data_IF_789309007488
#
_entry.id   IF_789309007488
#
_cell.length_a   1.000
_cell.length_b   1.000
_cell.length_c   1.000
_cell.angle_alpha   90.00
_cell.angle_beta   90.00
_cell.angle_gamma   90.00
#
_symmetry.space_group_name_H-M   'P 1'
#
loop_
_entity.id
_entity.type
_entity.pdbx_description
1 polymer ?
#
# COMPACT_ATOMS: atom_id res chain seq x y z
N UNK A 1 4.38 25.05 -4.58
CA UNK A 1 4.28 26.56 -4.62
C UNK A 1 6.15 26.46 -4.32
N UNK A 2 6.60 27.32 -5.61
CA UNK A 2 8.02 27.00 -5.24
C UNK A 2 8.41 28.61 -3.92
N UNK A 3 9.16 28.13 -2.98
CA UNK A 3 9.65 28.74 -1.90
C UNK A 3 10.51 29.92 -1.75
N UNK A 4 10.49 30.40 -0.63
CA UNK A 4 10.81 32.08 -0.42
C UNK A 4 11.92 32.71 -1.59
N UNK A 5 12.71 31.61 -1.03
CA UNK A 5 14.01 31.91 -1.68
C UNK A 5 14.21 32.36 -3.71
N UNK A 6 13.64 31.68 -3.87
CA UNK A 6 13.22 31.61 -5.22
C UNK A 6 12.55 33.51 -5.43
N UNK A 7 11.70 33.41 -4.75
CA UNK A 7 10.74 34.58 -4.64
C UNK A 7 12.11 36.19 -4.74
N UNK A 8 12.85 36.00 -3.76
CA UNK A 8 13.83 36.86 -3.22
C UNK A 8 14.94 36.73 -4.47
N UNK A 9 15.08 35.89 -4.96
CA UNK A 9 16.40 35.86 -6.14
C UNK A 9 15.76 36.64 -7.37
N UNK A 10 14.54 36.43 -7.87
CA UNK A 10 13.68 36.67 -8.86
C UNK A 10 14.01 38.54 -8.71
N UNK A 11 13.31 38.60 -7.46
CA UNK A 11 13.24 39.99 -7.12
C UNK A 11 14.94 41.06 -7.67
N UNK A 12 15.41 39.99 -7.10
CA UNK A 12 17.13 40.80 -7.09
C UNK A 12 17.37 41.07 -8.62
N UNK A 13 17.39 39.79 -9.38
CA UNK A 13 17.71 39.70 -10.91
C UNK A 13 16.39 41.24 -11.61
N UNK A 14 15.46 40.94 -11.17
CA UNK A 14 14.69 42.32 -11.87
C UNK A 14 15.18 43.58 -11.29
N UNK A 15 15.49 43.93 -10.20
CA UNK A 15 16.22 45.26 -9.66
C UNK A 15 17.74 45.47 -10.37
N UNK A 16 18.31 44.31 -10.76
CA UNK A 16 19.29 44.53 -11.63
C UNK A 16 19.53 44.80 -12.57
N UNK A 17 18.52 44.19 -13.66
CA UNK A 17 18.23 44.11 -14.89
C UNK A 17 17.82 45.88 -15.12
N UNK A 18 16.61 45.80 -13.69
CA UNK A 18 15.97 47.77 -14.21
C UNK A 18 17.92 48.92 -13.87
N UNK A 19 18.82 48.08 -13.39
CA UNK A 19 20.03 49.40 -13.19
C UNK A 19 20.30 49.43 -14.14
N UNK A 20 20.39 47.93 -15.10
CA UNK A 20 21.77 47.88 -16.30
C UNK A 20 20.89 48.63 -17.79
N UNK A 21 19.50 48.33 -17.52
CA UNK A 21 18.59 49.55 -18.59
C UNK A 21 18.51 50.63 -17.82
N UNK A 22 18.82 51.69 -17.16
CA UNK A 22 18.88 52.59 -16.57
C UNK A 22 20.32 52.92 -17.05
N UNK A 23 21.22 52.68 -16.60
CA UNK A 23 22.84 52.64 -16.92
C UNK A 23 22.92 52.25 -18.57
N UNK A 24 22.48 51.87 -19.59
CA UNK A 24 22.60 52.10 -20.70
C UNK A 24 21.89 53.14 -21.56
N UNK A 25 20.21 53.68 -20.71
CA UNK A 25 19.87 54.81 -21.28
C UNK A 25 20.77 55.84 -20.98
N UNK A 26 21.28 55.75 -19.72
CA UNK A 26 22.50 57.35 -19.42
C UNK A 26 23.33 57.58 -20.21
N UNK A 27 23.62 56.09 -20.57
CA UNK A 27 25.22 56.07 -21.82
C UNK A 27 24.88 56.36 -23.21
N UNK A 28 23.73 56.14 -23.69
CA UNK A 28 23.51 56.69 -25.03
C UNK A 28 23.29 57.93 -24.61
N UNK A 29 22.47 58.59 -23.74
CA UNK A 29 22.70 59.89 -23.83
C UNK A 29 23.81 60.63 -23.96
N UNK A 30 24.88 60.21 -23.09
CA UNK A 30 26.25 60.62 -22.65
C UNK A 30 26.75 60.46 -24.47
N UNK A 31 26.51 59.94 -24.98
CA UNK A 31 27.29 59.05 -26.54
C UNK A 31 27.34 60.20 -27.46
N UNK A 32 26.68 61.60 -27.24
CA UNK A 32 26.70 62.43 -28.18
C UNK A 32 28.02 63.36 -27.65
N UNK A 33 28.69 63.46 -26.96
CA UNK A 33 29.86 63.75 -26.28
C UNK A 33 31.17 63.43 -26.83
N UNK A 34 31.55 61.84 -27.09
CA UNK A 34 32.33 61.12 -26.95
C UNK A 34 32.17 59.58 -27.48
N UNK A 35 32.28 59.61 -28.97
CA UNK A 35 31.86 58.29 -29.43
C UNK A 35 32.80 57.08 -29.25
N UNK A 36 33.80 57.10 -29.27
CA UNK A 36 34.54 55.94 -29.03
C UNK A 36 34.55 55.42 -27.59
N UNK A 37 34.23 56.41 -26.47
CA UNK A 37 34.13 56.20 -25.23
C UNK A 37 32.49 55.40 -24.99
N UNK A 38 31.93 55.94 -25.44
CA UNK A 38 30.65 55.51 -25.43
C UNK A 38 29.98 53.86 -26.21
N UNK A 39 31.14 53.57 -27.22
CA UNK A 39 30.96 52.20 -27.38
C UNK A 39 31.76 51.23 -26.71
N UNK A 40 32.99 51.63 -25.66
CA UNK A 40 33.20 50.80 -24.61
C UNK A 40 32.32 50.83 -24.08
N UNK A 41 31.76 51.71 -23.24
CA UNK A 41 30.70 51.43 -22.20
C UNK A 41 29.49 50.78 -22.45
N UNK A 42 28.95 50.99 -23.56
CA UNK A 42 27.74 50.32 -24.17
C UNK A 42 28.17 48.97 -24.56
N UNK A 43 29.14 48.49 -24.76
CA UNK A 43 29.58 47.38 -24.72
C UNK A 43 29.90 46.34 -23.58
N UNK A 44 30.39 47.36 -22.26
CA UNK A 44 30.11 46.54 -21.00
C UNK A 44 29.02 46.56 -20.25
N UNK A 45 27.85 47.25 -20.72
CA UNK A 45 26.51 47.35 -20.00
C UNK A 45 26.12 45.90 -20.87
N UNK A 46 26.43 45.52 -22.33
CA UNK A 46 26.01 44.68 -23.29
C UNK A 46 26.21 43.04 -22.54
N UNK A 47 27.51 43.46 -22.32
CA UNK A 47 28.25 41.92 -21.53
C UNK A 47 27.31 41.71 -19.97
N UNK A 48 27.27 42.69 -19.43
CA UNK A 48 26.24 42.58 -18.35
C UNK A 48 25.48 42.20 -17.83
N UNK A 49 24.76 42.57 -19.38
CA UNK A 49 23.23 41.81 -19.41
C UNK A 49 23.09 40.61 -19.72
N UNK A 50 24.12 40.35 -21.13
CA UNK A 50 24.61 38.75 -21.52
C UNK A 50 25.29 37.76 -19.78
N UNK A 51 25.94 38.47 -19.17
CA UNK A 51 26.18 37.67 -17.63
C UNK A 51 25.40 37.56 -16.97
N UNK A 52 23.96 38.36 -16.73
CA UNK A 52 23.21 38.29 -15.81
C UNK A 52 21.70 37.61 -16.35
N UNK A 53 21.37 37.47 -17.32
CA UNK A 53 21.30 36.39 -18.68
C UNK A 53 21.52 34.68 -18.28
N UNK A 54 22.58 34.85 -18.04
CA UNK A 54 23.38 33.40 -18.19
C UNK A 54 23.12 32.88 -16.91
N UNK A 55 22.92 33.95 -15.52
CA UNK A 55 23.33 33.33 -14.22
C UNK A 55 21.73 33.20 -13.89
N UNK A 56 20.92 34.23 -14.64
CA UNK A 56 19.25 33.54 -14.39
C UNK A 56 19.33 32.39 -14.98
N UNK A 57 19.45 32.24 -16.21
CA UNK A 57 19.02 30.75 -16.60
C UNK A 57 19.84 29.28 -15.99
N UNK A 58 20.98 29.78 -15.39
CA UNK A 58 21.91 28.62 -14.58
C UNK A 58 20.94 28.15 -13.29
N UNK A 59 20.48 29.51 -12.33
CA UNK A 59 19.61 29.59 -11.12
C UNK A 59 18.34 28.61 -11.57
N UNK A 60 17.21 29.45 -12.88
CA UNK A 60 16.18 28.60 -13.16
C UNK A 60 16.56 26.99 -13.65
N UNK A 61 17.51 26.49 -14.00
CA UNK A 61 17.60 25.51 -14.37
C UNK A 61 17.88 24.61 -13.26
N UNK A 62 18.73 24.98 -11.91
CA UNK A 62 18.76 24.60 -10.54
C UNK A 62 17.50 24.60 -9.97
N UNK A 63 16.85 25.46 -10.14
CA UNK A 63 15.02 24.94 -9.11
C UNK A 63 14.43 24.08 -9.97
N UNK A 64 14.32 24.02 -11.04
CA UNK A 64 14.21 22.95 -11.75
C UNK A 64 14.25 21.11 -11.64
N UNK A 65 15.34 21.31 -11.52
CA UNK A 65 16.18 20.33 -10.87
C UNK A 65 15.58 19.82 -9.58
N UNK A 66 15.84 21.05 -8.63
CA UNK A 66 15.33 20.94 -7.17
C UNK A 66 13.85 20.47 -7.31
N UNK A 67 13.16 21.12 -8.12
CA UNK A 67 11.68 20.61 -8.28
C UNK A 67 11.68 19.20 -8.69
N UNK A 68 12.15 18.69 -9.37
CA UNK A 68 12.09 16.69 -10.14
C UNK A 68 12.71 16.30 -8.74
N UNK A 69 13.79 16.94 -8.75
CA UNK A 69 14.12 16.03 -7.05
C UNK A 69 13.29 16.10 -6.42
N UNK A 70 12.47 17.00 -5.75
CA UNK A 70 11.90 16.94 -4.38
C UNK A 70 10.46 16.43 -5.02
N UNK A 71 9.73 15.96 -6.37
CA UNK A 71 8.61 15.11 -6.87
C UNK A 71 9.02 13.69 -6.80
N UNK A 72 10.27 13.79 -7.35
CA UNK A 72 10.74 12.13 -7.38
C UNK A 72 10.98 11.37 -6.11
N UNK A 73 11.59 11.91 -4.92
CA UNK A 73 11.57 12.07 -3.70
C UNK A 73 10.13 11.67 -2.74
N UNK A 74 8.86 12.65 -3.30
CA UNK A 74 8.08 12.53 -2.34
C UNK A 74 7.28 11.36 -3.42
N UNK A 75 7.49 10.69 -4.60
CA UNK A 75 6.52 9.93 -4.85
C UNK A 75 7.74 8.21 -4.69
N UNK A 76 8.55 8.43 -4.00
CA UNK A 76 9.58 7.24 -3.71
C UNK A 76 8.64 6.44 -2.38
N UNK A 77 8.21 5.82 -2.95
CA UNK A 77 7.78 4.24 -1.53
C UNK A 77 8.25 3.22 -2.40
N UNK A 78 9.10 2.52 -2.52
CA UNK A 78 9.82 1.93 -3.07
C UNK A 78 10.77 1.03 -3.86
N UNK A 79 11.21 2.18 -4.56
CA UNK A 79 12.10 1.59 -6.21
C UNK A 79 13.37 1.56 -5.43
N UNK A 80 14.24 0.73 -5.83
CA UNK A 80 15.67 0.31 -5.91
C UNK A 80 16.04 1.87 -5.76
N UNK A 81 17.23 1.83 -4.95
CA UNK A 81 18.29 3.41 -4.87
C UNK A 81 19.63 2.99 -5.57
N UNK A 82 18.93 2.18 -6.71
CA UNK A 82 20.40 1.96 -7.34
C UNK A 82 19.65 2.96 -8.92
N UNK A 83 18.21 3.37 -8.72
CA UNK A 83 17.64 4.02 -10.30
C UNK A 83 18.47 5.54 -10.10
N UNK A 84 18.46 6.25 -8.84
CA UNK A 84 18.42 7.55 -8.33
C UNK A 84 19.48 7.75 -9.00
N UNK A 85 20.63 6.85 -8.54
CA UNK A 85 21.96 6.91 -8.95
C UNK A 85 22.92 6.93 -10.19
N UNK A 86 21.68 6.38 -11.09
CA UNK A 86 21.93 6.18 -12.55
C UNK A 86 21.68 7.44 -13.63
N UNK A 87 20.85 7.92 -12.93
CA UNK A 87 20.31 9.03 -13.69
C UNK A 87 21.11 10.73 -13.19
N UNK A 88 21.47 10.40 -12.48
CA UNK A 88 22.21 11.53 -11.60
C UNK A 88 22.78 12.44 -12.55
N UNK A 89 22.55 13.50 -13.40
CA UNK A 89 23.66 14.36 -14.32
C UNK A 89 25.23 15.09 -12.94
N UNK A 90 26.20 15.15 -13.75
CA UNK A 90 27.34 16.07 -13.41
C UNK A 90 27.07 17.01 -12.72
N UNK A 91 26.14 17.76 -11.94
CA UNK A 91 26.01 18.55 -11.25
C UNK A 91 25.63 18.15 -9.81
N UNK A 92 25.75 19.70 -9.16
CA UNK A 92 25.12 20.04 -7.77
C UNK A 92 23.96 18.93 -7.74
N UNK A 93 23.16 18.75 -8.24
CA UNK A 93 22.16 18.63 -7.89
C UNK A 93 21.89 16.59 -8.13
N UNK A 94 22.70 16.23 -8.64
CA UNK A 94 22.98 14.87 -8.87
C UNK A 94 23.92 14.70 -7.97
N UNK A 95 24.85 15.52 -7.21
CA UNK A 95 25.76 15.14 -6.01
C UNK A 95 25.03 15.17 -4.79
N UNK A 96 23.60 16.03 -4.49
CA UNK A 96 22.62 16.03 -3.68
C UNK A 96 21.67 14.94 -3.98
N UNK A 97 21.44 14.11 -5.22
CA UNK A 97 20.90 12.81 -5.47
C UNK A 97 21.69 11.77 -4.73
N UNK A 98 22.94 12.04 -5.09
CA UNK A 98 23.78 10.46 -5.06
C UNK A 98 24.09 10.71 -3.00
N UNK A 99 24.22 11.60 -2.85
CA UNK A 99 24.26 11.87 -1.62
C UNK A 99 22.82 11.44 -0.48
N UNK A 100 21.48 11.88 -1.56
CA UNK A 100 20.58 11.16 -0.65
C UNK A 100 20.19 9.85 -0.62
N UNK A 101 20.53 9.31 -2.27
CA UNK A 101 20.46 7.96 -2.64
C UNK A 101 21.79 7.07 -1.54
N UNK A 102 22.83 7.43 -1.20
CA UNK A 102 23.57 6.68 -0.17
C UNK A 102 23.17 7.43 1.28
N UNK A 103 22.74 8.40 1.80
CA UNK A 103 21.95 8.53 3.20
C UNK A 103 20.54 7.75 3.26
N UNK A 104 20.02 7.24 2.31
CA UNK A 104 19.11 6.27 1.90
C UNK A 104 19.16 4.66 2.10
N UNK A 105 20.77 4.63 1.73
CA UNK A 105 21.25 3.57 1.43
C UNK A 105 21.96 2.99 2.99
N UNK A 106 22.28 4.23 3.44
CA UNK A 106 22.73 4.41 5.11
C UNK A 106 21.40 3.98 5.93
N UNK A 107 20.65 4.70 5.96
CA UNK A 107 18.78 4.92 6.08
C UNK A 107 18.20 2.88 6.18
N UNK A 108 19.32 2.69 5.93
CA UNK A 108 18.31 0.49 5.43
C UNK A 108 19.96 -0.27 5.90
N UNK A 109 21.05 0.27 6.44
CA UNK A 109 21.92 -0.43 6.62
C UNK A 109 23.08 0.30 8.14
N UNK A 110 22.63 1.50 8.80
CA UNK A 110 22.93 2.19 9.76
C UNK A 110 22.17 3.70 10.29
N UNK A 111 21.30 2.59 11.32
CA UNK A 111 20.91 2.78 12.46
C UNK A 111 21.83 1.84 13.40
N UNK A 112 23.12 1.38 13.64
CA UNK A 112 22.87 0.50 14.86
C UNK A 112 22.48 1.57 16.25
N UNK A 113 21.48 0.73 16.53
CA UNK A 113 21.31 -0.08 17.98
C UNK A 113 19.34 0.04 18.83
N UNK A 114 18.54 -0.87 17.32
CA UNK A 114 17.47 -1.58 18.30
C UNK A 114 17.57 -2.99 18.21
N UNK A 115 18.18 -3.27 17.13
CA UNK A 115 18.25 -5.07 16.54
C UNK A 115 19.19 -5.64 17.39
N UNK A 116 20.59 -4.96 17.58
CA UNK A 116 21.46 -5.64 17.81
C UNK A 116 21.35 -5.40 19.57
N UNK A 117 20.70 -4.50 20.11
CA UNK A 117 20.75 -4.70 21.67
C UNK A 117 19.74 -6.08 21.81
N UNK A 118 18.37 -5.78 21.36
CA UNK A 118 17.19 -6.82 21.15
C UNK A 118 17.88 -7.94 20.67
N UNK A 119 18.81 -8.43 19.37
CA UNK A 119 19.32 -9.14 19.50
C UNK A 119 20.28 -10.56 20.76
N UNK A 120 21.07 -9.14 21.29
CA UNK A 120 21.83 -9.35 22.54
C UNK A 120 20.56 -9.92 23.75
N UNK A 121 19.56 -9.44 23.91
CA UNK A 121 18.89 -9.80 24.72
C UNK A 121 18.20 -11.20 24.44
N UNK A 122 17.72 -11.23 23.28
CA UNK A 122 17.05 -12.32 22.90
C UNK A 122 18.14 -13.37 23.18
N UNK A 123 19.41 -13.31 22.62
CA UNK A 123 20.55 -14.62 22.22
C UNK A 123 20.94 -14.86 23.81
N UNK A 124 20.78 -13.55 25.35
CA UNK A 124 21.00 -13.81 26.77
C UNK A 124 19.67 -14.57 27.37
N UNK A 125 18.73 -14.66 26.42
CA UNK A 125 17.55 -15.80 27.35
C UNK A 125 17.84 -17.20 26.95
N UNK A 126 17.44 -17.86 27.81
CA UNK A 126 17.65 -19.37 28.48
C UNK A 126 16.27 -19.54 27.78
N UNK A 127 15.59 -19.63 27.66
CA UNK A 127 13.96 -19.74 26.79
C UNK A 127 14.11 -19.69 25.37
N UNK A 128 13.68 -20.71 24.45
CA UNK A 128 13.36 -20.83 22.96
C UNK A 128 12.98 -19.35 22.70
N UNK A 129 12.98 -18.12 22.03
CA UNK A 129 12.48 -17.17 21.45
C UNK A 129 12.56 -17.50 19.66
N UNK A 130 11.76 -16.77 19.24
CA UNK A 130 11.49 -16.65 17.18
C UNK A 130 10.82 -15.71 17.29
N UNK A 131 11.54 -14.69 16.76
CA UNK A 131 10.61 -13.50 16.07
C UNK A 131 10.22 -13.61 14.39
N UNK A 132 8.84 -13.63 14.34
CA UNK A 132 8.51 -13.66 12.73
C UNK A 132 8.41 -12.32 12.17
N UNK A 133 8.53 -12.04 10.66
CA UNK A 133 8.44 -10.97 10.14
C UNK A 133 6.40 -11.24 9.96
N UNK A 134 6.12 -9.84 9.03
CA UNK A 134 4.98 -10.02 9.05
C UNK A 134 4.43 -11.25 7.43
N UNK A 135 5.67 -11.85 7.29
CA UNK A 135 5.59 -12.93 6.04
C UNK A 135 5.56 -13.95 6.58
N UNK A 136 5.48 -14.52 8.31
CA UNK A 136 5.27 -15.76 8.94
C UNK A 136 7.03 -16.03 8.69
N UNK A 137 7.97 -15.59 8.16
CA UNK A 137 9.12 -16.21 8.12
C UNK A 137 9.71 -15.60 8.91
N UNK A 138 10.95 -16.35 9.82
CA UNK A 138 12.06 -15.96 10.90
C UNK A 138 12.95 -15.32 11.11
N UNK A 139 12.36 -13.65 11.02
CA UNK A 139 13.46 -12.87 11.24
C UNK A 139 14.46 -12.86 11.70
N UNK A 140 14.52 -13.10 13.46
CA UNK A 140 15.89 -13.40 14.32
C UNK A 140 14.84 -15.04 15.39
N UNK A 141 16.15 -14.98 15.67
CA UNK A 141 15.77 -16.31 16.78
C UNK A 141 17.02 -16.59 17.79
N UNK A 142 17.12 -17.07 19.04
CA UNK A 142 17.96 -17.10 19.80
C UNK A 142 18.73 -18.31 19.63
N UNK A 143 19.97 -18.33 20.18
CA UNK A 143 20.85 -20.43 20.28
C UNK A 143 19.83 -21.05 20.75
N UNK A 144 19.03 -20.65 21.43
CA UNK A 144 18.67 -21.81 22.30
C UNK A 144 16.95 -22.38 21.32
N UNK A 145 16.46 -20.90 20.86
CA UNK A 145 15.72 -21.35 19.75
C UNK A 145 15.65 -22.20 18.28
N UNK A 146 16.99 -21.81 17.97
CA UNK A 146 18.20 -22.84 16.83
C UNK A 146 18.10 -24.22 17.38
N UNK A 147 18.84 -24.69 18.36
CA UNK A 147 18.93 -25.94 18.77
C UNK A 147 17.39 -26.97 19.25
N UNK A 148 16.41 -25.88 19.79
CA UNK A 148 15.10 -26.35 19.92
C UNK A 148 14.26 -26.85 18.86
N UNK A 149 14.44 -26.02 17.88
CA UNK A 149 13.45 -26.52 16.46
C UNK A 149 14.12 -26.73 15.82
N UNK A 150 15.45 -26.49 15.13
CA UNK A 150 16.63 -27.12 14.35
C UNK A 150 16.61 -26.18 13.10
N UNK A 151 15.98 -24.49 13.53
CA UNK A 151 15.81 -23.53 12.14
C UNK A 151 16.89 -22.68 12.42
N UNK A 152 17.06 -22.09 11.04
CA UNK A 152 17.83 -20.78 10.60
C UNK A 152 16.96 -19.73 10.47
N UNK A 153 17.58 -18.82 10.65
CA UNK A 153 16.95 -17.35 10.09
C UNK A 153 16.57 -17.17 8.74
N UNK A 154 15.23 -16.47 8.25
CA UNK A 154 14.95 -16.99 6.55
C UNK A 154 14.11 -17.70 6.68
N UNK A 155 14.21 -19.26 7.55
CA UNK A 155 13.15 -20.20 6.77
C UNK A 155 11.52 -19.61 7.26
N UNK A 156 10.70 -20.37 6.39
CA UNK A 156 9.45 -20.26 6.58
C UNK A 156 8.89 -21.09 8.04
N UNK A 157 7.96 -20.38 9.08
CA UNK A 157 8.03 -20.80 10.04
C UNK A 157 6.38 -21.88 10.03
N UNK A 158 5.81 -22.24 8.89
CA UNK A 158 4.97 -22.61 8.45
C UNK A 158 5.13 -23.88 7.85
N UNK A 159 6.42 -24.36 7.30
CA UNK A 159 6.69 -25.43 6.91
C UNK A 159 7.06 -26.32 8.14
N UNK A 160 6.99 -26.07 9.48
CA UNK A 160 7.45 -26.70 10.35
C UNK A 160 6.72 -26.61 11.50
N UNK A 161 5.49 -25.56 11.95
CA UNK A 161 4.65 -25.39 12.65
C UNK A 161 3.08 -25.34 11.67
N UNK A 162 2.46 -26.13 12.37
CA UNK A 162 0.56 -26.04 11.59
C UNK A 162 0.00 -24.83 11.88
N UNK A 163 0.20 -24.66 10.32
CA UNK A 163 -0.52 -23.13 9.81
C UNK A 163 -1.84 -22.72 10.53
N UNK A 164 -3.14 -23.84 10.40
CA UNK A 164 -4.20 -23.24 11.14
C UNK A 164 -4.22 -23.09 12.34
N UNK A 165 -3.35 -23.88 13.28
CA UNK A 165 -3.02 -23.58 14.89
C UNK A 165 -2.38 -22.32 15.60
N UNK A 166 -1.23 -22.02 15.02
CA UNK A 166 -0.84 -20.89 14.80
C UNK A 166 -1.64 -19.74 14.03
N UNK A 167 -2.01 -19.66 13.18
CA UNK A 167 -2.64 -18.37 12.77
C UNK A 167 -3.61 -18.20 14.25
N UNK A 168 -4.87 -19.06 14.58
CA UNK A 168 -5.25 -18.86 15.85
C UNK A 168 -4.49 -18.09 16.70
N UNK A 169 -3.64 -18.56 17.25
CA UNK A 169 -3.00 -18.05 18.23
C UNK A 169 -2.46 -17.00 18.22
N UNK A 170 -2.05 -16.16 17.01
CA UNK A 170 -1.77 -14.83 16.65
C UNK A 170 -2.89 -14.26 17.07
N UNK A 171 -4.13 -14.28 16.31
CA UNK A 171 -5.39 -13.81 16.02
C UNK A 171 -5.67 -13.14 17.53
N UNK A 172 -6.14 -14.56 18.38
CA UNK A 172 -6.11 -14.36 19.90
C UNK A 172 -5.21 -13.63 20.59
N UNK A 173 -4.02 -13.43 20.11
CA UNK A 173 -3.07 -12.38 21.03
C UNK A 173 -2.82 -11.00 20.31
N UNK A 174 -3.26 -10.98 19.00
CA UNK A 174 -4.18 -9.77 18.79
C UNK A 174 -5.30 -9.07 19.58
N UNK A 175 -6.28 -9.95 19.40
CA UNK A 175 -7.32 -9.42 20.01
C UNK A 175 -7.05 -8.74 21.54
N UNK A 176 -6.61 -9.06 22.32
CA UNK A 176 -6.08 -9.44 23.72
C UNK A 176 -5.23 -8.65 24.24
N UNK A 177 -4.39 -7.97 22.94
CA UNK A 177 -3.44 -7.33 23.12
C UNK A 177 -2.32 -8.07 24.34
N UNK A 178 -2.43 -8.93 24.55
CA UNK A 178 -1.60 -9.98 25.49
C UNK A 178 -1.18 -10.93 25.34
N UNK A 179 -0.62 -11.78 26.01
CA UNK A 179 0.76 -13.28 25.89
C UNK A 179 -0.37 -14.54 26.19
N UNK A 180 -0.30 -15.29 24.46
CA UNK A 180 -1.72 -16.01 24.87
C UNK A 180 -0.91 -17.46 24.41
N UNK A 181 -1.47 -18.28 25.25
CA UNK A 181 -0.38 -19.68 25.37
C UNK A 181 -1.08 -20.61 24.43
N UNK A 182 -0.42 -21.57 23.17
CA UNK A 182 -0.99 -22.06 22.56
C UNK A 182 -0.10 -23.47 22.77
N UNK A 183 -0.96 -24.40 22.28
CA UNK A 183 -0.19 -25.91 21.76
C UNK A 183 -0.57 -26.13 20.03
N UNK A 184 0.94 -26.05 19.71
CA UNK A 184 0.88 -26.10 18.05
C UNK A 184 1.47 -27.21 17.77
N UNK A 185 1.14 -27.78 16.51
CA UNK A 185 1.51 -29.81 15.88
C UNK A 185 2.79 -28.92 15.34
N UNK A 186 4.00 -29.88 15.32
CA UNK A 186 5.06 -29.96 14.61
C UNK A 186 5.03 -30.87 13.58
N UNK A 187 5.81 -30.07 12.08
CA UNK A 187 5.53 -30.81 10.68
C UNK A 187 5.89 -32.52 10.73
N UNK A 188 6.93 -32.66 12.06
CA UNK A 188 8.08 -33.82 12.26
C UNK A 188 7.21 -34.74 13.23
N UNK A 189 5.98 -34.26 13.70
CA UNK A 189 4.91 -34.87 14.33
C UNK A 189 5.65 -34.31 15.96
N UNK A 190 4.23 -34.69 16.86
CA UNK A 190 4.34 -33.77 18.15
C UNK A 190 3.82 -32.98 18.65
N UNK A 191 3.11 -32.59 19.77
CA UNK A 191 2.62 -31.18 19.64
C UNK A 191 3.65 -30.68 20.89
N UNK A 192 3.80 -28.98 20.80
CA UNK A 192 4.52 -28.37 21.43
C UNK A 192 3.86 -27.20 21.68
N UNK A 193 3.73 -26.71 23.41
CA UNK A 193 3.32 -25.14 23.67
C UNK A 193 4.38 -24.15 23.45
N UNK A 194 3.48 -22.87 22.86
CA UNK A 194 3.86 -21.93 22.54
C UNK A 194 3.16 -20.84 23.01
N UNK A 195 3.99 -19.79 23.26
CA UNK A 195 3.34 -18.69 23.66
C UNK A 195 3.61 -17.50 22.32
N UNK A 196 2.39 -16.99 22.17
CA UNK A 196 2.49 -15.99 20.82
C UNK A 196 2.32 -14.25 21.69
N UNK A 197 3.15 -13.71 21.02
CA UNK A 197 2.18 -12.17 21.28
C UNK A 197 2.84 -11.18 19.83
N UNK A 198 1.82 -10.67 19.44
CA UNK A 198 2.09 -9.96 18.42
C UNK A 198 2.56 -8.54 18.89
N UNK A 199 3.65 -7.95 18.54
CA UNK A 199 4.42 -6.96 18.91
C UNK A 199 3.60 -5.65 18.13
N UNK A 200 3.14 -5.71 16.94
CA UNK A 200 2.52 -4.71 16.56
C UNK A 200 2.75 -4.15 15.40
N UNK A 201 2.80 -3.08 14.79
CA UNK A 201 3.26 -2.94 13.20
C UNK A 201 4.68 -2.53 12.84
N UNK A 202 4.94 -3.29 11.96
CA UNK A 202 6.51 -3.12 11.79
C UNK A 202 7.51 -4.14 12.64
N UNK A 203 6.84 -4.51 13.76
CA UNK A 203 7.42 -5.13 14.91
C UNK A 203 7.39 -6.66 15.14
N UNK A 204 6.24 -7.22 13.89
CA UNK A 204 6.65 -8.78 13.88
C UNK A 204 5.86 -9.47 15.19
N UNK A 205 6.19 -11.11 15.14
CA UNK A 205 4.86 -11.80 15.85
C UNK A 205 6.15 -12.39 16.59
N UNK A 206 6.20 -11.94 18.14
CA UNK A 206 7.38 -13.34 19.32
C UNK A 206 6.55 -14.59 19.69
N UNK A 207 7.43 -15.63 19.39
CA UNK A 207 7.01 -16.79 19.50
C UNK A 207 7.84 -17.41 20.85
N UNK A 208 7.41 -17.99 21.84
CA UNK A 208 8.37 -18.08 23.07
C UNK A 208 7.90 -19.72 23.51
N UNK A 209 8.72 -20.24 23.05
CA UNK A 209 8.43 -21.88 23.68
C UNK A 209 8.78 -22.20 25.21
N UNK A 210 8.15 -22.00 26.18
CA UNK A 210 8.63 -22.93 27.47
C UNK A 210 9.22 -23.72 27.10
N UNK A 211 10.83 -24.08 28.34
CA UNK A 211 11.89 -24.98 28.28
C UNK A 211 11.10 -26.51 29.54
N UNK A 212 10.01 -26.09 29.97
CA UNK A 212 9.32 -26.84 31.00
C UNK A 212 7.96 -27.08 30.67
N UNK A 213 7.68 -28.26 30.34
CA UNK A 213 6.37 -28.75 30.08
C UNK A 213 5.18 -28.90 31.62
N UNK A 214 6.11 -28.04 32.94
CA UNK A 214 5.48 -28.02 33.69
C UNK A 214 4.44 -27.22 34.76
N UNK A 215 4.05 -26.11 33.95
CA UNK A 215 3.53 -24.92 34.51
C UNK A 215 2.25 -24.30 33.32
N UNK A 216 1.98 -25.32 32.52
CA UNK A 216 0.75 -24.48 31.64
C UNK A 216 -0.40 -25.06 32.25
N UNK A 217 -0.56 -24.23 33.58
CA UNK A 217 -1.95 -24.40 34.25
C UNK A 217 -3.27 -23.88 33.47
N UNK A 218 -3.89 -24.70 33.15
CA UNK A 218 -5.15 -24.52 32.61
C UNK A 218 -5.68 -23.16 33.15
N UNK A 219 -6.10 -22.19 33.25
CA UNK A 219 -6.70 -20.90 33.11
C UNK A 219 -8.27 -21.18 32.61
N UNK A 220 -8.97 -21.83 33.18
CA UNK A 220 -10.46 -21.76 33.34
C UNK A 220 -11.12 -23.44 32.47
N UNK A 221 -11.63 -23.98 32.93
CA UNK A 221 -12.14 -25.18 33.07
C UNK A 221 -13.60 -24.54 33.09
N UNK A 222 -14.57 -23.49 32.19
CA UNK A 222 -14.83 -22.77 32.26
C UNK A 222 -16.03 -23.54 30.60
N UNK A 223 -17.48 -23.83 31.52
CA UNK A 223 -18.14 -24.79 29.70
C UNK A 223 -18.03 -24.60 28.64
N UNK A 224 -17.67 -25.24 28.29
CA UNK A 224 -17.68 -25.45 26.49
C UNK A 224 -19.01 -24.58 25.81
N UNK A 225 -18.91 -23.06 25.52
CA UNK A 225 -18.98 -22.30 24.73
C UNK A 225 -18.45 -22.31 23.98
N UNK A 226 -19.05 -23.39 23.12
CA UNK A 226 -18.58 -23.34 21.58
C UNK A 226 -18.63 -22.07 20.46
N UNK A 227 -17.71 -20.66 21.15
CA UNK A 227 -18.07 -19.78 20.07
C UNK A 227 -18.25 -20.08 18.60
N UNK A 228 -19.37 -20.19 18.64
CA UNK A 228 -20.07 -19.84 17.34
C UNK A 228 -19.20 -18.91 16.48
N UNK A 229 -19.10 -19.23 15.66
CA UNK A 229 -18.51 -18.40 13.89
C UNK A 229 -19.40 -17.49 13.57
N UNK A 230 -20.53 -16.73 14.74
CA UNK A 230 -21.49 -15.53 14.55
C UNK A 230 -20.82 -14.89 15.52
N UNK A 231 -19.95 -13.90 15.27
CA UNK A 231 -20.05 -12.28 15.52
C UNK A 231 -21.10 -12.33 14.65
N UNK A 232 -22.55 -11.11 15.59
CA UNK A 232 -23.56 -10.97 14.75
C UNK A 232 -23.34 -10.04 14.02
N UNK A 233 -23.87 -9.99 12.35
CA UNK A 233 -23.58 -8.88 10.90
C UNK A 233 -23.17 -7.64 11.79
N UNK A 234 -21.98 -7.06 12.26
CA UNK A 234 -21.93 -5.75 11.96
C UNK A 234 -23.05 -5.11 11.22
N UNK A 235 -23.98 -4.27 11.50
CA UNK A 235 -24.70 -3.75 10.80
C UNK A 235 -23.75 -2.06 10.50
N UNK A 236 -23.39 -1.93 9.80
CA UNK A 236 -22.19 -1.20 9.18
C UNK A 236 -23.06 -0.12 8.71
N UNK A 237 -23.24 0.85 9.77
CA UNK A 237 -24.10 1.93 9.77
C UNK A 237 -23.76 3.04 8.30
N UNK A 238 -24.96 4.45 8.41
CA UNK A 238 -24.28 5.21 7.81
C UNK A 238 -23.16 6.19 8.59
N UNK A 239 -23.20 6.19 10.11
CA UNK A 239 -22.53 6.96 11.00
C UNK A 239 -21.45 6.56 11.61
N UNK A 240 -20.73 5.02 10.96
CA UNK A 240 -19.78 4.81 10.84
C UNK A 240 -18.29 4.90 10.49
N UNK A 241 -17.44 5.08 11.21
CA UNK A 241 -16.40 6.35 10.99
C UNK A 241 -15.44 5.33 10.09
N UNK A 242 -15.20 5.91 8.83
CA UNK A 242 -14.75 5.60 7.64
C UNK A 242 -13.02 5.30 7.90
N UNK A 243 -12.37 5.27 8.95
CA UNK A 243 -11.02 5.39 9.17
C UNK A 243 -10.80 3.81 10.15
N UNK A 244 -12.06 3.48 11.28
CA UNK A 244 -12.10 2.50 11.95
C UNK A 244 -13.28 0.96 11.03
N UNK A 245 -13.82 1.66 9.86
CA UNK A 245 -14.58 1.03 9.05
C UNK A 245 -13.96 -0.85 8.50
N UNK A 246 -14.19 -2.07 8.84
CA UNK A 246 -14.01 -3.20 8.28
C UNK A 246 -13.78 -2.96 7.26
N UNK A 247 -13.57 -3.00 5.81
CA UNK A 247 -13.53 -3.41 4.29
C UNK A 247 -13.01 -4.54 3.47
N UNK A 248 -13.22 -4.62 2.78
CA UNK A 248 -12.77 -6.02 1.71
C UNK A 248 -13.19 -5.50 0.63
N UNK A 249 -11.11 -5.32 -0.11
CA UNK A 249 -11.57 -5.31 -0.97
C UNK A 249 -11.73 -6.79 -2.04
N UNK A 250 -12.83 -6.57 -3.10
CA UNK A 250 -13.16 -7.28 -3.71
C UNK A 250 -13.06 -7.33 -5.57
N UNK A 251 -12.42 -8.74 -6.03
CA UNK A 251 -12.06 -8.66 -7.29
C UNK A 251 -12.59 -9.94 -7.71
N UNK A 252 -13.49 -9.78 -9.02
CA UNK A 252 -14.04 -11.07 -9.08
C UNK A 252 -13.76 -11.07 -10.72
N UNK A 253 -13.26 -12.48 -11.17
CA UNK A 253 -13.01 -12.75 -12.77
C UNK A 253 -13.98 -14.06 -13.54
N UNK A 254 -14.38 -13.68 -14.49
CA UNK A 254 -15.44 -14.47 -15.45
C UNK A 254 -14.72 -15.19 -16.40
N UNK A 255 -15.45 -16.44 -16.60
CA UNK A 255 -14.59 -16.86 -18.04
C UNK A 255 -14.59 -16.38 -19.24
N UNK A 256 -15.46 -15.47 -19.32
CA UNK A 256 -15.80 -14.22 -20.66
C UNK A 256 -14.68 -13.18 -20.66
N UNK A 257 -14.25 -12.81 -19.44
CA UNK A 257 -13.66 -11.00 -19.28
C UNK A 257 -14.50 -10.72 -19.12
N UNK A 258 -15.64 -10.40 -18.98
CA UNK A 258 -16.83 -9.01 -18.90
C UNK A 258 -17.38 -9.59 -17.47
N UNK A 259 -17.67 -8.41 -16.19
CA UNK A 259 -18.97 -8.77 -15.47
C UNK A 259 -19.95 -8.88 -16.05
N UNK A 260 -20.58 -9.94 -14.84
CA UNK A 260 -21.95 -9.88 -15.29
C UNK A 260 -22.48 -11.31 -16.19
N UNK A 261 -21.44 -11.51 -17.08
CA UNK A 261 -21.56 -12.65 -18.09
C UNK A 261 -20.61 -13.61 -17.54
N UNK A 262 -21.05 -14.63 -18.12
CA UNK A 262 -20.36 -15.97 -18.03
C UNK A 262 -20.15 -16.49 -16.38
N UNK A 263 -19.42 -18.12 -16.20
CA UNK A 263 -19.22 -17.94 -15.03
C UNK A 263 -18.07 -17.39 -13.95
N UNK A 264 -18.02 -17.50 -13.04
CA UNK A 264 -16.84 -17.32 -12.21
C UNK A 264 -15.09 -17.93 -12.39
N UNK A 265 -14.37 -17.69 -12.72
CA UNK A 265 -13.49 -18.62 -12.54
C UNK A 265 -12.36 -18.27 -11.27
N UNK A 266 -12.37 -16.95 -11.28
CA UNK A 266 -10.99 -16.42 -9.61
C UNK A 266 -12.35 -15.36 -9.31
N UNK A 267 -11.97 -15.71 -7.52
CA UNK A 267 -12.07 -14.86 -6.73
C UNK A 267 -10.84 -14.31 -5.79
N UNK A 268 -10.65 -12.67 -5.73
CA UNK A 268 -9.45 -12.10 -5.08
C UNK A 268 -10.14 -11.40 -4.34
N UNK A 269 -9.70 -11.43 -2.52
CA UNK A 269 -9.97 -10.26 -2.07
C UNK A 269 -8.91 -9.77 -0.78
N UNK A 270 -9.05 -8.84 -0.39
CA UNK A 270 -8.10 -8.28 0.62
C UNK A 270 -8.43 -7.46 1.77
N UNK A 271 -8.51 -7.92 2.75
CA UNK A 271 -9.40 -7.20 3.85
C UNK A 271 -8.04 -5.88 4.37
N UNK A 272 -8.73 -5.25 4.71
CA UNK A 272 -8.63 -3.57 5.13
C UNK A 272 -9.72 -2.91 6.19
N UNK A 273 -8.72 -2.01 7.05
CA UNK A 273 -9.47 -1.46 7.86
C UNK A 273 -9.43 0.11 7.74
N UNK A 274 -9.81 0.56 7.97
CA UNK A 274 -9.61 1.96 6.98
C UNK A 274 -8.77 2.24 5.85
N UNK A 275 -7.76 3.29 6.16
CA UNK A 275 -6.36 2.98 5.28
C UNK A 275 -5.63 1.62 5.38
N UNK A 276 -5.83 1.11 6.37
CA UNK A 276 -5.10 0.07 6.43
C UNK A 276 -4.85 -1.60 5.57
N UNK A 277 -4.25 -2.05 4.33
CA UNK A 277 -4.10 -3.02 3.91
C UNK A 277 -3.52 -4.33 4.82
N UNK A 278 -4.24 -5.19 4.29
CA UNK A 278 -3.80 -6.62 5.69
C UNK A 278 -3.62 -7.78 4.40
N UNK A 279 -2.09 -6.92 3.99
CA UNK A 279 -1.64 -8.36 2.65
C UNK A 279 -1.65 -9.99 3.23
N UNK A 280 -1.62 -10.21 4.22
CA UNK A 280 -1.45 -11.44 4.47
C UNK A 280 -3.25 -12.04 4.95
N UNK A 281 -3.63 -11.28 4.78
CA UNK A 281 -5.15 -11.76 4.96
C UNK A 281 -5.80 -11.39 3.85
N UNK A 282 -5.42 -11.83 2.83
CA UNK A 282 -6.14 -12.44 1.35
C UNK A 282 -6.29 -13.48 0.97
N UNK A 283 -7.95 -13.48 0.35
CA UNK A 283 -8.61 -14.56 -0.42
C UNK A 283 -7.98 -14.74 -1.81
N UNK A 284 -7.16 -15.76 -2.19
CA UNK A 284 -7.26 -16.06 -3.70
C UNK A 284 -7.25 -17.41 -3.79
N UNK A 285 -8.88 -17.72 -4.74
CA UNK A 285 -9.51 -18.78 -5.04
C UNK A 285 -9.88 -18.70 -6.74
N UNK A 286 -8.89 -20.18 -6.97
CA UNK A 286 -9.83 -20.13 -8.48
C UNK A 286 -10.95 -20.82 -8.27
N UNK A 287 -11.54 -20.87 -9.39
CA UNK A 287 -12.81 -21.73 -9.65
C UNK A 287 -13.25 -22.53 -10.74
N UNK A 288 -14.06 -23.64 -10.78
CA UNK A 288 -14.05 -24.34 -11.47
C UNK A 288 -14.83 -23.99 -12.54
N UNK A 289 -15.14 -23.02 -13.45
CA UNK A 289 -15.98 -22.60 -14.82
C UNK A 289 -17.29 -23.50 -14.90
N UNK A 290 -16.61 -25.31 -15.31
CA UNK A 290 -17.48 -26.74 -15.45
C UNK A 290 -18.05 -26.27 -17.24
N UNK A 291 -16.81 -24.95 -17.86
CA UNK A 291 -17.15 -24.60 -19.29
C UNK A 291 -15.91 -24.26 -19.86
N UNK A 292 -15.44 -24.72 -20.97
CA UNK A 292 -14.35 -23.59 -21.24
C UNK A 292 -14.17 -22.53 -21.02
N UNK A 293 -12.99 -22.08 -20.95
CA UNK A 293 -12.35 -20.33 -20.59
C UNK A 293 -12.23 -19.89 -22.18
N UNK A 294 -12.74 -18.67 -22.71
CA UNK A 294 -12.39 -17.87 -24.21
C UNK A 294 -10.87 -17.43 -24.20
N UNK A 295 -10.08 -17.56 -25.06
CA UNK A 295 -8.87 -16.91 -25.15
C UNK A 295 -9.08 -15.31 -24.64
N UNK A 296 -10.49 -14.34 -25.16
CA UNK A 296 -10.94 -13.18 -24.52
C UNK A 296 -10.72 -13.10 -22.77
N UNK A 297 -11.47 -13.73 -22.57
CA UNK A 297 -11.56 -14.12 -21.07
C UNK A 297 -9.96 -14.25 -20.67
N UNK A 298 -9.19 -15.01 -20.73
CA UNK A 298 -7.82 -15.69 -20.01
C UNK A 298 -6.82 -14.12 -20.31
N UNK A 299 -7.36 -13.38 -21.67
CA UNK A 299 -6.29 -12.20 -21.77
C UNK A 299 -6.54 -10.82 -21.19
N UNK A 300 -8.08 -10.53 -20.50
CA UNK A 300 -8.65 -9.94 -20.04
C UNK A 300 -8.16 -9.87 -18.45
N UNK A 301 -8.42 -10.88 -17.45
CA UNK A 301 -8.27 -11.51 -16.35
C UNK A 301 -6.79 -11.77 -16.00
N UNK A 302 -6.02 -12.92 -17.02
CA UNK A 302 -4.65 -13.64 -16.84
C UNK A 302 -5.04 -14.64 -16.15
N UNK A 303 -6.34 -15.36 -15.97
CA UNK A 303 -7.13 -16.61 -15.90
C UNK A 303 -7.02 -17.56 -16.68
N UNK A 304 -6.28 -18.58 -16.87
CA UNK A 304 -6.18 -19.63 -17.65
C UNK A 304 -6.65 -21.00 -17.70
N UNK A 305 -7.03 -21.88 -18.34
CA UNK A 305 -7.79 -22.75 -18.10
C UNK A 305 -6.80 -23.50 -17.31
N UNK A 306 -5.98 -23.76 -17.26
CA UNK A 306 -4.19 -24.71 -16.44
C UNK A 306 -4.69 -24.32 -14.99
N UNK A 307 -4.65 -22.90 -14.72
CA UNK A 307 -4.87 -22.46 -13.06
C UNK A 307 -6.05 -22.88 -12.80
N UNK A 308 -6.91 -23.13 -13.28
CA UNK A 308 -8.60 -23.58 -13.16
C UNK A 308 -8.69 -25.21 -12.77
N UNK A 309 -7.87 -26.14 -13.27
CA UNK A 309 -7.45 -27.17 -13.58
C UNK A 309 -7.93 -27.83 -12.27
N UNK A 310 -8.71 -28.73 -11.68
CA UNK A 310 -8.74 -29.59 -10.27
C UNK A 310 -9.09 -28.31 -9.41
N UNK A 311 -9.53 -27.26 -9.97
CA UNK A 311 -10.15 -26.78 -8.77
C UNK A 311 -11.38 -26.79 -8.59
N UNK A 312 -12.17 -25.79 -7.60
CA UNK A 312 -13.51 -26.73 -6.91
C UNK A 312 -14.69 -25.84 -7.50
N UNK A 313 -15.95 -26.63 -7.65
CA UNK A 313 -16.73 -25.97 -7.71
C UNK A 313 -17.67 -24.76 -7.52
N UNK A 314 -18.00 -23.60 -8.17
CA UNK A 314 -18.60 -22.62 -7.17
C UNK A 314 -19.66 -22.85 -6.27
N UNK A 315 -20.61 -23.70 -6.31
CA UNK A 315 -21.33 -24.01 -5.08
C UNK A 315 -20.31 -24.60 -3.88
N UNK A 316 -19.39 -25.27 -4.52
CA UNK A 316 -18.28 -25.29 -3.20
C UNK A 316 -17.02 -23.91 -2.67
N UNK A 317 -17.29 -23.04 -3.83
CA UNK A 317 -16.10 -22.01 -3.45
C UNK A 317 -16.83 -21.15 -2.61
N UNK A 318 -18.26 -21.08 -2.65
CA UNK A 318 -19.10 -19.91 -1.99
C UNK A 318 -18.89 -19.68 -1.02
N UNK A 319 -19.32 -21.01 0.05
CA UNK A 319 -18.89 -20.47 1.60
C UNK A 319 -17.37 -19.60 2.69
N UNK A 320 -16.67 -19.87 1.38
CA UNK A 320 -15.38 -19.21 1.64
C UNK A 320 -15.39 -18.03 1.82
N UNK A 321 -16.01 -17.55 0.35
CA UNK A 321 -16.46 -16.17 -0.28
C UNK A 321 -16.97 -15.59 0.44
N UNK A 322 -18.17 -16.12 0.62
CA UNK A 322 -19.30 -15.07 1.44
C UNK A 322 -18.64 -15.17 3.18
N UNK A 323 -17.84 -16.04 3.68
CA UNK A 323 -17.20 -15.88 4.98
C UNK A 323 -15.92 -14.73 4.67
N UNK A 324 -15.84 -14.38 4.02
CA UNK A 324 -14.82 -13.13 3.65
C UNK A 324 -14.99 -12.03 3.29
N UNK A 325 -16.67 -12.33 3.28
CA UNK A 325 -17.55 -10.57 2.72
C UNK A 325 -18.43 -10.37 4.16
N UNK A 326 -18.45 -11.53 5.05
CA UNK A 326 -18.96 -11.11 6.32
C UNK A 326 -18.35 -10.00 7.16
N UNK A 327 -19.58 -9.38 7.13
CA UNK A 327 -19.47 -8.16 8.10
C UNK A 327 -18.65 -7.02 7.56
N UNK A 328 -17.77 -6.95 6.89
CA UNK A 328 -17.24 -5.68 5.90
C UNK A 328 -18.00 -5.14 4.88
N UNK A 329 -17.97 -4.00 4.70
CA UNK A 329 -17.79 -3.06 3.50
C UNK A 329 -17.08 -3.64 2.41
N UNK A 330 -18.01 -3.90 1.22
CA UNK A 330 -17.23 -4.27 0.15
C UNK A 330 -16.79 -2.86 -1.15
N UNK A 331 -15.26 -2.80 -1.41
CA UNK A 331 -14.63 -1.87 -2.24
C UNK A 331 -14.08 -2.95 -3.33
N UNK A 332 -14.33 -2.08 -4.16
CA UNK A 332 -13.60 -2.38 -4.98
C UNK A 332 -13.67 -1.18 -6.54
N UNK A 333 -13.36 -1.54 -8.09
CA UNK A 333 -13.62 -0.79 -9.06
C UNK A 333 -14.78 -2.09 -9.62
N UNK A 334 -15.95 -0.95 -10.12
CA UNK A 334 -17.31 -1.54 -10.78
C UNK A 334 -17.66 -2.51 -9.49
N UNK A 335 -17.75 -2.49 -7.83
CA UNK A 335 -18.49 -3.21 -7.15
C UNK A 335 -19.04 -4.24 -7.25
N UNK A 336 -20.24 -3.13 -7.44
CA UNK A 336 -21.74 -3.19 -7.64
C UNK A 336 -21.82 -4.79 -8.88
N UNK A 337 -21.01 -4.47 -9.96
CA UNK A 337 -20.77 -5.67 -11.21
C UNK A 337 -19.95 -6.98 -10.49
N UNK A 338 -18.97 -6.41 -9.47
CA UNK A 338 -18.59 -7.87 -9.06
C UNK A 338 -19.56 -8.71 -8.12
N UNK A 339 -20.63 -7.93 -7.09
CA UNK A 339 -20.98 -8.37 -6.80
C UNK A 339 -22.62 -9.06 -6.77
N UNK A 340 -22.60 -8.45 -8.47
CA UNK A 340 -23.97 -8.79 -9.41
C UNK A 340 -23.37 -10.31 -10.01
N UNK A 341 -22.18 -10.01 -10.15
CA UNK A 341 -21.55 -11.35 -10.80
C UNK A 341 -21.81 -12.60 -9.74
N UNK A 342 -21.39 -12.78 -8.32
CA UNK A 342 -21.59 -13.52 -7.55
C UNK A 342 -23.09 -13.67 -7.59
N UNK A 343 -24.09 -12.72 -7.26
CA UNK A 343 -25.23 -13.17 -6.93
C UNK A 343 -25.82 -14.33 -7.89
N UNK A 344 -25.55 -13.82 -9.59
CA UNK A 344 -25.86 -14.64 -10.33
C UNK A 344 -25.06 -15.78 -10.03
N UNK A 345 -23.82 -16.07 -9.69
CA UNK A 345 -23.32 -17.47 -9.47
C UNK A 345 -23.83 -18.37 -8.34
N UNK A 346 -24.66 -17.35 -7.37
CA UNK A 346 -25.09 -17.95 -6.33
C UNK A 346 -26.63 -18.28 -6.92
N UNK A 347 -27.16 -17.72 -7.71
CA UNK A 347 -28.90 -18.07 -8.49
C UNK A 347 -28.48 -19.46 -9.42
N UNK A 348 -27.32 -19.49 -10.35
CA UNK A 348 -26.95 -20.65 -11.33
C UNK A 348 -26.79 -21.75 -10.73
N UNK A 349 -26.18 -21.61 -8.99
CA UNK A 349 -25.78 -22.90 -8.97
C UNK A 349 -26.59 -23.65 -7.38
N UNK A 350 -27.75 -22.86 -7.64
CA UNK A 350 -28.71 -23.22 -6.64
C UNK A 350 -28.66 -22.72 -5.03
N UNK A 351 -27.94 -22.08 -5.26
CA UNK A 351 -27.75 -21.25 -3.28
C UNK A 351 -28.46 -20.22 -3.03
N UNK A 352 -29.03 -20.23 -1.96
CA UNK A 352 -29.54 -18.96 -1.09
C UNK A 352 -29.05 -17.19 -1.95
N UNK A 353 -29.41 -16.39 -2.04
CA UNK A 353 -29.04 -15.04 -2.52
C UNK A 353 -28.23 -14.33 -1.63
N UNK A 354 -27.18 -14.27 -1.83
CA UNK A 354 -26.70 -13.18 -0.53
C UNK A 354 -27.07 -11.98 -0.46
N UNK A 355 -27.02 -11.77 0.71
CA UNK A 355 -27.46 -10.12 1.35
C UNK A 355 -26.85 -9.31 0.89
N UNK A 356 -27.00 -8.25 0.26
CA UNK A 356 -25.94 -6.97 -0.48
C UNK A 356 -25.22 -6.57 0.53
N UNK A 357 -24.11 -6.79 0.72
CA UNK A 357 -23.13 -5.60 1.98
C UNK A 357 -23.19 -4.46 0.92
N UNK A 358 -22.95 -3.52 2.40
CA UNK A 358 -22.66 -1.86 2.14
C UNK A 358 -20.91 -1.93 0.95
N UNK A 359 -21.94 -0.54 0.48
CA UNK A 359 -20.55 -0.93 -1.04
C UNK A 359 -19.53 0.58 -1.23
N UNK A 360 -18.45 0.42 -1.54
CA UNK A 360 -17.82 1.21 -2.07
C UNK A 360 -17.22 1.53 -3.65
N UNK A 361 -17.79 2.51 -4.17
CA UNK A 361 -17.30 2.46 -5.77
C UNK A 361 -15.95 3.00 -6.11
N UNK A 362 -14.51 2.30 -6.11
CA UNK A 362 -13.36 3.14 -6.44
C UNK A 362 -13.62 4.34 -7.50
N UNK A 363 -14.67 3.85 -8.85
CA UNK A 363 -14.14 4.85 -9.78
C UNK A 363 -14.71 5.81 -9.90
N UNK A 364 -16.10 5.72 -8.88
CA UNK A 364 -17.29 6.56 -8.45
C UNK A 364 -16.50 7.48 -7.28
N UNK A 365 -15.84 7.16 -6.24
CA UNK A 365 -15.22 8.31 -5.63
C UNK A 365 -13.73 8.20 -5.95
N UNK A 366 -13.39 7.77 -6.92
CA UNK A 366 -11.93 8.80 -7.79
C UNK A 366 -12.69 9.95 -8.75
N UNK A 367 -13.62 9.48 -9.29
CA UNK A 367 -14.31 10.56 -10.15
C UNK A 367 -15.38 11.43 -9.52
N UNK A 368 -15.62 11.38 -8.12
CA UNK A 368 -15.95 12.56 -7.26
C UNK A 368 -15.39 13.07 -6.81
N UNK A 369 -13.59 12.46 -6.31
CA UNK A 369 -12.77 13.80 -5.64
C UNK A 369 -12.02 14.48 -7.38
N UNK A 370 -11.69 13.73 -8.28
CA UNK A 370 -11.27 14.80 -9.17
C UNK A 370 -11.63 13.99 -10.66
N UNK A 371 -12.80 15.23 -11.34
CA UNK A 371 -13.54 14.83 -12.47
C UNK A 371 -12.62 14.45 -13.51
N UNK A 372 -11.43 14.71 -13.59
CA UNK A 372 -10.46 14.14 -14.95
C UNK A 372 -9.96 12.42 -14.74
N UNK A 373 -10.58 12.46 -13.90
CA UNK A 373 -10.64 10.47 -13.45
C UNK A 373 -11.80 9.60 -13.64
N UNK A 374 -12.90 10.11 -14.63
CA UNK A 374 -14.34 9.57 -14.60
C UNK A 374 -14.29 8.87 -15.93
N UNK A 375 -14.81 7.43 -15.51
CA UNK A 375 -14.33 6.75 -17.20
C UNK A 375 -12.76 5.97 -16.42
N UNK A 376 -11.91 6.35 -16.03
CA UNK A 376 -10.61 5.82 -15.76
C UNK A 376 -10.49 4.23 -15.59
N UNK A 377 -9.86 3.33 -15.99
CA UNK A 377 -9.76 1.93 -16.04
C UNK A 377 -8.93 2.09 -14.31
N UNK A 378 -8.78 0.95 -13.65
CA UNK A 378 -8.32 0.36 -12.89
C UNK A 378 -6.74 0.64 -12.48
N UNK A 379 -6.22 0.67 -14.26
CA UNK A 379 -4.50 0.94 -14.34
C UNK A 379 -4.54 2.55 -14.56
N UNK A 380 -5.32 2.95 -14.81
CA UNK A 380 -5.39 4.37 -15.16
C UNK A 380 -5.23 4.70 -13.98
N UNK A 381 -6.21 4.45 -12.87
CA UNK A 381 -6.38 4.96 -11.77
C UNK A 381 -5.52 4.42 -10.34
N UNK A 382 -4.65 3.42 -10.59
CA UNK A 382 -3.65 2.97 -10.00
C UNK A 382 -2.14 3.72 -10.55
N UNK A 383 -1.79 4.02 -11.48
CA UNK A 383 -1.07 5.33 -12.30
C UNK A 383 -0.96 6.50 -12.21
N UNK A 384 -2.32 7.01 -11.80
CA UNK A 384 -2.49 8.27 -11.06
C UNK A 384 -2.26 8.40 -9.27
N UNK A 385 -2.29 7.31 -9.10
CA UNK A 385 -1.93 7.31 -7.80
C UNK A 385 -0.68 6.25 -7.26
N UNK A 386 0.42 6.46 -8.34
CA UNK A 386 1.41 6.05 -8.16
C UNK A 386 1.37 4.65 -7.56
N UNK A 387 0.48 3.42 -7.78
CA UNK A 387 0.46 2.09 -7.37
C UNK A 387 1.22 1.69 -8.62
N UNK A 388 2.21 0.82 -8.45
CA UNK A 388 2.87 -0.44 -9.13
C UNK A 388 1.84 -1.55 -9.34
N UNK A 389 1.91 -2.14 -10.81
CA UNK A 389 1.10 -3.21 -10.48
C UNK A 389 2.35 -4.23 -10.98
N UNK A 390 3.36 -5.05 -10.04
CA UNK A 390 3.57 -6.32 -10.34
C UNK A 390 3.48 -7.16 -10.79
N UNK A 391 3.73 -7.67 -12.22
CA UNK A 391 3.41 -8.52 -12.94
C UNK A 391 3.62 -10.51 -11.80
N UNK A 392 4.76 -9.79 -11.15
CA UNK A 392 5.02 -10.88 -9.87
C UNK A 392 3.62 -11.40 -9.32
N UNK A 393 2.79 -10.07 -8.98
CA UNK A 393 1.57 -10.53 -8.28
C UNK A 393 0.75 -11.73 -8.73
N UNK A 394 0.80 -12.15 -9.85
CA UNK A 394 -0.08 -12.97 -10.17
C UNK A 394 -1.40 -12.72 -10.53
N UNK A 395 -2.37 -13.41 -11.36
CA UNK A 395 -3.71 -13.26 -11.43
C UNK A 395 -4.41 -12.29 -10.61
N UNK A 396 -4.17 -12.41 -9.18
CA UNK A 396 -5.05 -11.61 -8.06
C UNK A 396 -4.40 -10.46 -7.73
N UNK A 397 -3.61 -9.85 -8.52
CA UNK A 397 -2.86 -8.82 -8.43
C UNK A 397 -4.07 -7.04 -8.18
N UNK A 398 -5.11 -7.62 -9.03
CA UNK A 398 -6.35 -6.53 -8.78
C UNK A 398 -6.98 -6.11 -7.46
N UNK A 399 -7.04 -7.16 -6.70
CA UNK A 399 -7.57 -6.98 -5.40
C UNK A 399 -6.73 -6.24 -4.44
N UNK A 400 -5.12 -6.45 -5.09
CA UNK A 400 -4.41 -5.24 -4.21
C UNK A 400 -4.17 -4.33 -4.26
N UNK A 401 -4.29 -4.43 -5.92
CA UNK A 401 -4.48 -2.71 -6.42
C UNK A 401 -5.40 -1.78 -5.94
N UNK A 402 -6.66 -2.64 -6.03
CA UNK A 402 -7.75 -2.16 -5.29
C UNK A 402 -7.65 -1.17 -3.96
N UNK A 403 -7.41 -2.19 -3.38
CA UNK A 403 -6.66 -2.11 -1.87
C UNK A 403 -5.99 -0.79 -1.12
N UNK A 404 -4.85 -0.82 -2.28
CA UNK A 404 -4.11 0.35 -2.28
C UNK A 404 -4.89 1.21 -2.64
N UNK A 405 -5.43 1.73 -3.84
CA UNK A 405 -6.11 2.62 -4.31
C UNK A 405 -7.44 3.19 -3.66
N UNK A 406 -7.90 2.06 -2.80
CA UNK A 406 -8.72 2.70 -1.78
C UNK A 406 -8.20 2.97 -0.62
N UNK A 407 -7.04 2.72 0.02
CA UNK A 407 -6.33 3.35 1.26
C UNK A 407 -6.08 4.85 1.22
N UNK A 408 -5.42 4.98 -0.58
CA UNK A 408 -5.44 6.80 -1.02
C UNK A 408 -6.34 7.22 -0.87
N UNK A 409 -7.57 6.86 -1.19
CA UNK A 409 -8.79 7.30 -1.95
C UNK A 409 -9.48 8.00 -0.63
N UNK A 410 -9.35 7.04 0.82
CA UNK A 410 -9.92 7.40 1.98
C UNK A 410 -8.77 8.28 2.53
N UNK A 411 -7.63 8.34 2.87
CA UNK A 411 -6.76 9.50 2.72
C UNK A 411 -7.45 10.79 2.70
N UNK A 412 -7.45 10.94 1.04
CA UNK A 412 -8.12 11.88 0.69
C UNK A 412 -9.30 12.48 1.05
N UNK A 413 -10.60 11.58 1.31
CA UNK A 413 -10.94 11.61 1.41
C UNK A 413 -11.67 12.33 3.32
N UNK A 414 -10.61 11.95 3.94
CA UNK A 414 -10.85 12.61 5.20
C UNK A 414 -9.80 13.51 5.35
N UNK A 415 -9.09 13.80 4.29
CA UNK A 415 -8.45 15.56 4.87
C UNK A 415 -9.71 16.24 3.69
N UNK A 416 -11.02 16.16 3.44
CA UNK A 416 -12.21 16.99 2.82
C UNK A 416 -13.10 16.74 3.99
N UNK A 417 -12.60 16.20 4.88
CA UNK A 417 -13.72 16.27 6.16
C UNK A 417 -14.81 15.22 6.22
N UNK A 418 -14.98 14.32 4.92
CA UNK A 418 -15.53 13.13 4.93
C UNK A 418 -15.07 12.13 5.78
N UNK A 419 -15.46 12.29 7.10
CA UNK A 419 -15.14 10.83 8.47
C UNK A 419 -16.45 9.74 8.24
N UNK A 420 -17.40 9.47 7.72
CA UNK A 420 -18.64 8.25 7.79
C UNK A 420 -18.77 8.03 6.21
N UNK A 421 -18.87 6.65 6.65
CA UNK A 421 -19.35 5.83 5.67
C UNK A 421 -20.44 6.25 4.60
N UNK A 422 -21.65 7.03 5.54
CA UNK A 422 -22.75 7.53 4.59
C UNK A 422 -22.47 8.87 3.61
N UNK A 423 -21.92 9.13 4.40
CA UNK A 423 -21.26 10.64 4.13
C UNK A 423 -19.93 10.73 2.65
N UNK A 424 -19.24 8.94 2.66
CA UNK A 424 -18.20 8.91 1.76
C UNK A 424 -19.38 8.28 0.54
N UNK A 425 -20.43 7.91 1.11
CA UNK A 425 -21.76 7.15 -0.14
C UNK A 425 -22.34 8.05 -0.67
N UNK A 426 -22.27 9.40 -0.12
CA UNK A 426 -23.45 10.10 -0.18
C UNK A 426 -22.16 11.03 -1.81
N UNK A 427 -20.94 11.43 -1.11
CA UNK A 427 -19.92 11.99 -2.65
C UNK A 427 -19.65 11.21 -3.47
N UNK A 428 -19.79 9.83 -3.21
CA UNK A 428 -19.76 8.78 -4.49
C UNK A 428 -21.30 9.06 -5.53
N UNK A 429 -21.65 9.20 -5.23
CA UNK A 429 -23.61 9.60 -5.72
C UNK A 429 -23.46 10.68 -6.25
N UNK A 430 -22.57 11.64 -6.13
CA UNK A 430 -22.86 13.00 -6.59
C UNK A 430 -23.65 14.05 -5.77
N UNK A 431 -24.42 13.74 -4.42
CA UNK A 431 -25.26 14.38 -3.60
C UNK A 431 -24.37 15.76 -3.03
N UNK A 432 -23.24 16.39 -3.48
CA UNK A 432 -22.32 17.04 -3.00
C UNK A 432 -22.78 18.18 -2.37
N UNK A 433 -24.48 18.42 -2.03
CA UNK A 433 -24.80 19.30 -2.19
C UNK A 433 -25.56 19.99 -0.63
N UNK A 434 -24.53 18.53 0.35
CA UNK A 434 -25.48 18.69 1.47
C UNK A 434 -24.07 18.04 2.60
N UNK A 435 -22.62 18.64 2.50
CA UNK A 435 -21.70 18.37 3.36
C UNK A 435 -22.38 19.46 4.40
N UNK A 436 -22.24 19.78 5.15
CA UNK A 436 -22.59 21.07 6.76
C UNK A 436 -21.17 21.66 6.47
N UNK A 437 -21.37 23.34 6.10
CA UNK A 437 -19.87 23.77 6.39
C UNK A 437 -19.06 23.73 7.77
#
# INVERSE_FOLDING_TARGET
>A
MRGGAWRSAVLGFAVAGMALAFLGVEIGRLAIADPERSLLDMGAVGIGVLALWMAFARLNRHFRDLGRLRETLSTWRGRSASSLATDAKEDEAGDLARAAAEALRHGRHGESRPGERLAGVIAALEEPVVVLDDFGRIDTLNPAASAHLGLAAGADIYDHLSRPELFRAIERAREDGQMVSALLRRAQGGEVPVRVKDLGLQSGIALVFPAKAGEAQPLLSGERRLLRPNARPVHLGDEDPLLALPMVSLWVATATGRAEEGPVVAVGTVRMVGPRVFRSLSLELFIDPGAPIPAEGSATHGVTAVMVEGARPFAAAWPVIADALRGCAVIGWGVDAALGTLARACRDAGLPEPEAPPTLDLARLAAALDPALEGASLEQLGAAFGIATDRRLGPFAPALVEAELAAGLLTRLEQRGIATHGQARAFAAGQAGALPE
#
